data_IF_645484208257
#
_entry.id   IF_645484208257
#
_cell.length_a   1.000
_cell.length_b   1.000
_cell.length_c   1.000
_cell.angle_alpha   90.00
_cell.angle_beta   90.00
_cell.angle_gamma   90.00
#
_symmetry.space_group_name_H-M   'P 1'
#
loop_
_entity.id
_entity.type
_entity.pdbx_description
1 polymer ?
#
# COMPACT_ATOMS: atom_id res chain seq x y z
N UNK A 1 -14.41 7.87 -2.50
CA UNK A 1 -12.96 7.76 -1.90
C UNK A 1 -12.02 7.44 -3.34
N UNK A 2 -10.72 8.15 -3.06
CA UNK A 2 -9.53 7.97 -4.06
C UNK A 2 -8.47 7.82 -2.96
N UNK A 3 -7.42 7.21 -2.79
CA UNK A 3 -5.99 7.42 -2.06
C UNK A 3 -4.79 7.80 -3.19
N UNK A 4 -3.91 8.18 -2.97
CA UNK A 4 -2.79 8.29 -3.42
C UNK A 4 -1.59 8.04 -2.72
N UNK A 5 -0.52 7.10 -3.35
CA UNK A 5 0.56 6.61 -2.56
C UNK A 5 1.84 7.25 -3.26
N UNK A 6 3.08 8.77 -2.33
CA UNK A 6 3.80 8.84 -2.84
C UNK A 6 5.11 8.16 -2.57
N UNK A 7 5.68 7.52 -3.45
CA UNK A 7 6.31 7.20 -3.40
C UNK A 7 7.94 7.36 -2.84
N UNK A 8 8.07 8.88 -2.83
CA UNK A 8 9.15 9.57 -2.26
C UNK A 8 8.83 9.36 -0.35
N UNK A 9 7.72 10.01 0.23
CA UNK A 9 7.39 10.50 1.19
C UNK A 9 7.06 9.37 1.86
N UNK A 10 6.20 8.31 1.29
CA UNK A 10 5.78 7.42 2.07
C UNK A 10 6.04 5.79 2.43
N UNK A 11 7.39 5.59 1.90
CA UNK A 11 8.05 5.00 1.73
C UNK A 11 8.80 4.52 3.65
N UNK A 12 8.60 3.40 4.21
CA UNK A 12 9.36 3.26 5.15
C UNK A 12 10.28 2.28 4.60
N UNK A 13 11.43 2.49 4.65
CA UNK A 13 12.90 1.29 4.87
C UNK A 13 12.74 0.14 5.99
N UNK A 14 12.86 -0.56 4.67
CA UNK A 14 13.53 -2.08 5.96
C UNK A 14 14.42 -2.50 5.61
N UNK A 15 15.10 -2.45 6.91
CA UNK A 15 16.99 -2.85 6.54
C UNK A 15 16.93 -4.27 7.13
N UNK A 16 17.59 -4.77 6.54
CA UNK A 16 18.39 -6.18 6.64
C UNK A 16 18.91 -6.67 7.93
N UNK A 17 19.30 -7.43 7.73
CA UNK A 17 20.42 -7.88 8.96
C UNK A 17 21.57 -7.47 8.49
N UNK A 18 22.17 -7.52 7.04
CA UNK A 18 23.72 -6.66 6.93
C UNK A 18 23.44 -5.77 5.89
N UNK A 19 23.77 -4.79 6.52
CA UNK A 19 23.91 -3.33 5.60
C UNK A 19 23.14 -2.12 6.24
N UNK A 20 23.94 -0.59 6.34
CA UNK A 20 23.27 0.37 6.41
C UNK A 20 21.97 0.88 5.06
N UNK A 21 22.33 -0.30 3.67
CA UNK A 21 20.92 -0.08 2.96
C UNK A 21 19.85 -0.45 3.18
N UNK A 22 19.08 0.18 2.79
CA UNK A 22 17.12 -0.33 2.87
C UNK A 22 17.35 -1.76 2.17
N UNK A 23 17.06 -2.73 2.26
CA UNK A 23 16.36 -4.01 1.92
C UNK A 23 15.21 -3.90 0.87
N UNK A 24 14.06 -3.53 1.69
CA UNK A 24 13.11 -3.23 1.06
C UNK A 24 12.19 -1.92 1.62
N UNK A 25 11.34 -1.39 0.97
CA UNK A 25 10.33 -0.56 1.65
C UNK A 25 9.03 -1.01 1.61
N UNK A 26 8.34 -0.59 2.99
CA UNK A 26 6.56 -0.81 2.82
C UNK A 26 6.04 0.19 3.31
N UNK A 27 5.03 0.34 2.39
CA UNK A 27 3.61 1.03 2.91
C UNK A 27 2.37 0.89 3.44
N UNK A 28 1.67 1.31 4.49
CA UNK A 28 0.61 1.03 5.06
C UNK A 28 -0.72 2.20 5.08
N UNK A 29 -1.64 1.83 4.23
CA UNK A 29 -2.73 2.62 3.92
C UNK A 29 -3.95 2.59 4.84
N UNK A 30 -4.73 2.85 5.76
CA UNK A 30 -6.59 2.50 5.40
C UNK A 30 -6.98 3.92 5.09
N UNK A 31 -8.27 2.99 4.42
CA UNK A 31 -9.12 3.58 3.95
C UNK A 31 -10.31 3.80 4.60
N UNK A 32 -10.84 4.70 4.69
CA UNK A 32 -12.74 4.37 5.58
C UNK A 32 -13.86 4.76 4.45
N UNK A 33 -14.92 4.27 4.35
CA UNK A 33 -15.68 4.79 3.69
C UNK A 33 -15.90 6.09 3.89
N UNK A 34 -16.67 6.79 3.19
CA UNK A 34 -17.52 8.02 3.40
C UNK A 34 -18.80 7.61 3.63
N UNK A 35 -19.69 8.39 4.33
CA UNK A 35 -21.40 8.07 4.41
C UNK A 35 -21.56 6.71 4.85
N UNK A 36 -21.31 6.95 6.55
CA UNK A 36 -21.80 5.63 7.25
C UNK A 36 -21.46 3.78 7.02
N UNK A 37 -20.70 3.92 5.99
CA UNK A 37 -19.61 2.97 6.08
C UNK A 37 -17.81 2.97 6.70
N UNK A 38 -17.90 2.21 7.79
CA UNK A 38 -16.59 2.64 9.13
C UNK A 38 -16.03 1.52 8.81
N UNK A 39 -15.83 0.60 8.06
CA UNK A 39 -15.39 -0.31 7.93
C UNK A 39 -14.03 -0.01 7.54
N UNK A 40 -13.02 -0.25 8.28
CA UNK A 40 -11.12 -0.14 7.79
C UNK A 40 -11.02 -0.92 6.50
N UNK A 41 -10.31 -0.79 5.18
CA UNK A 41 -9.78 -1.27 4.26
C UNK A 41 -8.55 -0.87 4.27
N UNK A 42 -7.90 -1.74 5.10
CA UNK A 42 -5.94 -1.52 5.49
C UNK A 42 -5.35 -2.49 4.10
N UNK A 43 -4.74 -1.32 3.53
CA UNK A 43 -3.82 -1.94 2.60
C UNK A 43 -2.10 -1.87 3.14
N UNK A 44 -1.40 -2.93 3.22
CA UNK A 44 -0.37 -3.09 2.94
C UNK A 44 0.59 -3.21 1.66
N UNK A 45 1.63 -2.32 1.60
CA UNK A 45 2.07 -2.33 -0.12
C UNK A 45 3.46 -2.92 0.80
N UNK A 46 4.22 -3.48 -0.16
CA UNK A 46 5.41 -4.08 -0.13
C UNK A 46 6.57 -3.63 -1.78
N UNK A 47 7.59 -2.77 -1.51
CA UNK A 47 8.27 -2.29 -2.50
C UNK A 47 9.72 -2.96 -2.67
N UNK A 48 10.16 -3.28 -3.52
CA UNK A 48 11.82 -3.53 -3.60
C UNK A 48 12.85 -2.71 -3.61
N UNK A 49 14.27 -2.63 -3.77
CA UNK A 49 15.00 -1.33 -3.12
C UNK A 49 14.76 -0.64 -4.67
N UNK A 50 14.37 -0.93 -6.24
CA UNK A 50 13.71 0.17 -6.58
C UNK A 50 12.57 0.92 -6.87
N UNK A 51 12.02 0.78 -5.63
CA UNK A 51 10.92 0.96 -5.35
C UNK A 51 9.66 0.61 -6.24
N UNK A 52 10.15 -0.95 -6.41
CA UNK A 52 8.57 -1.57 -7.49
C UNK A 52 7.70 -2.32 -6.94
N UNK A 53 6.53 -2.41 -6.67
CA UNK A 53 5.77 -3.02 -6.44
C UNK A 53 5.85 -4.36 -6.37
N UNK A 54 6.42 -4.95 -5.11
CA UNK A 54 6.39 -6.52 -5.14
C UNK A 54 5.27 -7.19 -4.15
N UNK A 55 4.65 -6.55 -3.57
CA UNK A 55 3.66 -7.87 -2.24
C UNK A 55 2.43 -6.73 -2.52
N UNK A 56 1.12 -6.37 -2.35
CA UNK A 56 -0.05 -5.88 -2.13
C UNK A 56 -0.92 -7.18 -1.08
N UNK A 57 -0.98 -6.10 0.04
CA UNK A 57 -2.08 -7.21 0.77
C UNK A 57 -3.20 -6.08 1.34
N UNK A 58 -4.60 -6.93 0.73
CA UNK A 58 -5.52 -5.83 1.37
C UNK A 58 -6.26 -6.81 2.94
N UNK A 59 -6.52 -6.43 3.37
CA UNK A 59 -8.03 -6.66 4.42
C UNK A 59 -8.99 -5.65 4.88
N UNK A 60 -10.10 -6.09 4.77
CA UNK A 60 -11.57 -5.81 4.93
C UNK A 60 -12.31 -4.72 2.82
N UNK A 61 -11.34 -5.88 2.17
CA UNK A 61 -11.83 -5.33 1.10
C UNK A 61 -11.12 -6.54 -0.34
N UNK A 62 -11.44 -5.98 -1.15
CA UNK A 62 -11.30 -6.97 -2.12
C UNK A 62 -10.15 -5.87 -3.76
N UNK A 63 -9.77 -6.41 -4.44
CA UNK A 63 -8.66 -5.86 -5.27
C UNK A 63 -9.76 -6.11 -6.50
N UNK A 64 -10.16 -4.67 -7.20
CA UNK A 64 -11.06 -4.77 -8.56
C UNK A 64 -9.69 -3.89 -9.72
N UNK A 65 -9.65 -4.68 -11.05
CA UNK A 65 -9.56 -3.87 -11.92
C UNK A 65 -9.66 -2.74 -12.31
N UNK A 66 -8.82 -2.08 -13.25
CA UNK A 66 -9.85 -0.57 -14.01
C UNK A 66 -10.88 -1.06 -14.21
N UNK A 67 -10.72 -1.81 -15.63
CA UNK A 67 -12.45 -2.51 -16.34
C UNK A 67 -13.62 -2.46 -14.87
N UNK A 68 -13.42 -3.61 -13.97
CA UNK A 68 -14.45 -3.20 -12.68
C UNK A 68 -14.48 -1.91 -12.51
N UNK A 69 -13.34 -1.28 -12.04
CA UNK A 69 -14.11 0.12 -11.52
C UNK A 69 -14.95 1.25 -12.22
N UNK A 70 -14.83 0.89 -13.71
CA UNK A 70 -15.58 2.07 -14.72
C UNK A 70 -16.54 1.82 -15.32
N UNK A 71 -17.43 0.10 -14.85
CA UNK A 71 -18.51 -0.48 -15.11
C UNK A 71 -19.85 0.62 -13.74
#
# INVERSE_FOLDING_TARGET
>A
MQARVDMWNELTPEYGEKGDDAASFHCRKVLVGENKCFQPIELKLRFDKKHKLVGKQIQGGKYIEEAEYRE
#
